data_IF_696973847573
#
_entry.id   IF_696973847573
#
_cell.length_a   1.000
_cell.length_b   1.000
_cell.length_c   1.000
_cell.angle_alpha   90.00
_cell.angle_beta   90.00
_cell.angle_gamma   90.00
#
_symmetry.space_group_name_H-M   'P 1'
#
loop_
_entity.id
_entity.type
_entity.pdbx_description
1 polymer ?
#
# COMPACT_ATOMS: atom_id res chain seq x y z
N UNK A 1 -21.98 -23.70 -59.49
CA UNK A 1 -22.79 -22.77 -57.85
C UNK A 1 -23.60 -24.02 -56.89
N UNK A 2 -24.41 -24.86 -57.33
CA UNK A 2 -25.31 -25.46 -56.43
C UNK A 2 -24.50 -26.42 -55.61
N UNK A 3 -23.44 -26.66 -56.26
CA UNK A 3 -22.23 -27.91 -55.04
C UNK A 3 -21.92 -27.09 -53.84
N UNK A 4 -21.17 -25.77 -53.88
CA UNK A 4 -20.87 -25.16 -52.87
C UNK A 4 -22.07 -24.34 -51.48
N UNK A 5 -23.23 -24.62 -52.24
CA UNK A 5 -24.63 -24.22 -51.13
C UNK A 5 -24.75 -25.66 -49.89
N UNK A 6 -24.46 -26.81 -50.72
CA UNK A 6 -25.18 -28.10 -50.24
C UNK A 6 -23.59 -28.60 -49.40
N UNK A 7 -22.06 -28.05 -49.34
CA UNK A 7 -20.85 -28.52 -48.64
C UNK A 7 -21.15 -27.60 -47.17
N UNK A 8 -21.47 -26.56 -47.52
CA UNK A 8 -21.13 -25.48 -46.08
C UNK A 8 -22.34 -26.17 -44.64
N UNK A 9 -23.51 -26.76 -44.84
CA UNK A 9 -24.40 -26.99 -43.99
C UNK A 9 -24.07 -28.43 -43.31
N UNK A 10 -23.71 -29.72 -44.14
CA UNK A 10 -22.82 -30.71 -43.88
C UNK A 10 -21.14 -30.37 -43.37
N UNK A 11 -20.41 -29.74 -43.30
CA UNK A 11 -19.10 -29.26 -42.57
C UNK A 11 -19.60 -28.63 -41.26
N UNK A 12 -20.96 -27.79 -41.48
CA UNK A 12 -21.40 -27.82 -40.24
C UNK A 12 -21.76 -28.37 -38.65
N UNK A 13 -22.40 -29.43 -39.62
CA UNK A 13 -22.85 -30.36 -38.91
C UNK A 13 -22.14 -31.57 -38.37
N UNK A 14 -21.20 -31.63 -39.04
CA UNK A 14 -20.06 -32.33 -38.47
C UNK A 14 -19.06 -31.77 -37.47
N UNK A 15 -18.88 -31.02 -37.73
CA UNK A 15 -17.77 -30.03 -36.97
C UNK A 15 -18.19 -29.36 -35.55
N UNK A 16 -19.50 -29.31 -35.65
CA UNK A 16 -20.03 -28.14 -34.17
C UNK A 16 -20.12 -29.47 -33.16
N UNK A 17 -20.25 -30.89 -33.09
CA UNK A 17 -20.22 -31.58 -31.62
C UNK A 17 -18.62 -31.76 -31.51
N UNK A 18 -18.14 -31.70 -32.23
CA UNK A 18 -16.47 -32.34 -32.75
C UNK A 18 -15.62 -31.43 -32.32
N UNK A 19 -16.23 -30.01 -31.94
CA UNK A 19 -15.64 -28.85 -31.84
C UNK A 19 -14.66 -28.94 -29.73
N UNK A 20 -15.66 -29.82 -29.14
CA UNK A 20 -14.89 -29.44 -27.59
C UNK A 20 -13.88 -30.86 -27.51
N UNK A 21 -13.87 -32.10 -28.55
CA UNK A 21 -12.83 -32.52 -28.43
C UNK A 21 -11.30 -31.99 -28.81
N UNK A 22 -11.45 -31.47 -29.77
CA UNK A 22 -10.46 -30.70 -30.59
C UNK A 22 -10.15 -29.28 -29.57
N UNK A 23 -10.71 -28.91 -28.75
CA UNK A 23 -10.45 -27.97 -27.99
C UNK A 23 -9.88 -28.36 -26.20
N UNK A 24 -10.64 -29.96 -26.46
CA UNK A 24 -9.93 -30.77 -25.20
C UNK A 24 -8.49 -31.08 -25.55
N UNK A 25 -8.37 -31.94 -26.93
CA UNK A 25 -6.83 -31.67 -26.96
C UNK A 25 -5.91 -30.80 -27.71
N UNK A 26 -6.59 -30.09 -28.24
CA UNK A 26 -5.47 -28.94 -28.43
C UNK A 26 -5.18 -28.30 -26.81
N UNK A 27 -5.79 -28.12 -25.90
CA UNK A 27 -5.94 -28.29 -24.42
C UNK A 27 -4.41 -28.93 -23.63
N UNK A 28 -4.99 -30.46 -23.93
CA UNK A 28 -3.90 -31.56 -23.36
C UNK A 28 -2.54 -31.56 -24.12
N UNK A 29 -2.69 -30.97 -25.71
CA UNK A 29 -1.20 -30.49 -26.27
C UNK A 29 -0.37 -29.34 -25.59
N UNK A 30 -1.23 -28.38 -25.18
CA UNK A 30 -0.61 -26.99 -24.71
C UNK A 30 0.12 -27.51 -23.12
N UNK A 31 -0.98 -28.62 -22.52
CA UNK A 31 -0.36 -28.56 -21.04
C UNK A 31 0.91 -29.83 -20.96
N UNK A 32 1.08 -30.70 -22.14
CA UNK A 32 1.86 -31.73 -22.08
C UNK A 32 2.81 -31.35 -23.54
N UNK A 33 3.09 -29.86 -23.57
CA UNK A 33 4.24 -29.07 -23.80
C UNK A 33 5.36 -28.83 -22.52
N UNK A 34 6.58 -29.75 -22.46
CA UNK A 34 7.33 -29.59 -21.25
C UNK A 34 7.54 -28.02 -21.21
N UNK A 35 6.97 -27.21 -20.09
CA UNK A 35 7.30 -26.21 -19.57
C UNK A 35 9.03 -25.66 -20.05
N UNK A 36 8.61 -24.86 -20.49
CA UNK A 36 10.03 -24.41 -21.09
C UNK A 36 11.16 -24.15 -19.37
N UNK A 37 12.24 -24.55 -19.01
CA UNK A 37 12.82 -24.87 -18.09
C UNK A 37 12.78 -23.58 -17.67
N UNK A 38 12.04 -22.93 -16.71
CA UNK A 38 11.96 -21.86 -16.00
C UNK A 38 13.26 -21.51 -15.94
N UNK A 39 14.49 -21.08 -16.54
CA UNK A 39 15.21 -20.12 -16.19
C UNK A 39 15.27 -19.70 -15.24
N UNK A 40 15.41 -19.95 -14.03
CA UNK A 40 15.14 -19.02 -12.46
C UNK A 40 15.92 -18.02 -13.17
N UNK A 41 15.20 -16.86 -13.60
CA UNK A 41 15.47 -15.48 -13.47
C UNK A 41 16.01 -15.07 -12.44
N UNK A 42 17.55 -14.83 -12.27
CA UNK A 42 17.84 -14.48 -10.87
C UNK A 42 16.76 -13.31 -10.45
N UNK A 43 15.90 -13.47 -9.58
CA UNK A 43 15.05 -12.69 -8.88
C UNK A 43 15.99 -11.33 -8.36
N UNK A 44 16.50 -10.46 -8.91
CA UNK A 44 17.10 -9.17 -8.25
C UNK A 44 16.33 -9.02 -6.91
N UNK A 45 17.38 -9.77 -6.10
CA UNK A 45 17.40 -9.11 -4.59
C UNK A 45 18.08 -7.99 -4.76
N UNK A 46 16.52 -6.93 -4.79
CA UNK A 46 16.69 -5.57 -4.52
C UNK A 46 16.79 -4.96 -2.96
N UNK A 47 17.93 -5.31 -2.54
CA UNK A 47 18.22 -4.97 -1.32
C UNK A 47 17.60 -3.31 -1.10
N UNK A 48 16.56 -3.13 -0.22
CA UNK A 48 16.13 -2.51 0.12
C UNK A 48 16.14 -1.75 1.80
N UNK A 49 16.87 -0.91 1.97
CA UNK A 49 17.24 -0.64 3.30
C UNK A 49 16.25 -0.60 3.98
N UNK A 50 16.36 -1.45 5.35
CA UNK A 50 15.04 -1.27 6.47
C UNK A 50 15.20 0.28 6.44
N UNK A 51 14.00 0.80 5.85
CA UNK A 51 13.99 2.50 6.67
C UNK A 51 13.51 2.35 7.63
N UNK A 52 13.40 2.86 9.26
CA UNK A 52 12.50 3.12 10.13
C UNK A 52 11.51 4.35 10.26
N UNK A 53 10.38 4.20 9.49
CA UNK A 53 9.94 5.86 9.13
C UNK A 53 9.46 6.40 10.36
N UNK A 54 10.00 6.20 11.49
CA UNK A 54 10.10 7.10 12.88
C UNK A 54 11.22 7.17 13.51
N UNK A 55 12.55 7.02 12.91
CA UNK A 55 13.86 7.65 13.06
C UNK A 55 13.31 9.31 13.34
N UNK A 56 12.99 9.83 12.36
CA UNK A 56 12.60 11.12 12.60
C UNK A 56 11.08 11.68 12.84
N UNK A 57 11.06 12.49 13.59
CA UNK A 57 9.76 13.20 14.14
C UNK A 57 9.31 13.94 12.59
N UNK A 58 9.70 14.68 11.74
CA UNK A 58 9.41 15.25 11.05
C UNK A 58 10.12 14.72 9.50
N UNK A 59 10.04 14.40 8.01
CA UNK A 59 10.63 14.06 7.14
C UNK A 59 9.47 14.97 6.24
N UNK A 60 10.12 16.00 5.75
CA UNK A 60 9.61 16.58 4.56
C UNK A 60 10.36 15.89 3.60
N UNK A 61 9.50 15.38 2.12
CA UNK A 61 9.97 15.16 0.95
C UNK A 61 9.69 15.88 -0.03
N UNK A 62 10.82 16.62 -1.09
CA UNK A 62 10.17 17.23 -2.22
C UNK A 62 11.19 16.34 -2.87
N UNK A 63 10.20 16.64 -4.43
CA UNK A 63 11.29 16.42 -5.89
C UNK A 63 10.69 14.82 -6.75
N UNK A 64 10.77 14.19 -7.51
CA UNK A 64 10.75 13.41 -8.37
C UNK A 64 9.93 11.63 -7.67
N UNK A 65 11.31 11.81 -6.99
CA UNK A 65 11.30 10.54 -6.47
C UNK A 65 10.70 10.41 -4.84
N UNK A 66 10.10 11.76 -4.23
CA UNK A 66 9.48 12.26 -3.00
C UNK A 66 8.66 11.17 -2.88
N UNK A 67 7.04 10.90 -3.93
CA UNK A 67 6.53 10.08 -3.94
C UNK A 67 6.56 8.39 -3.23
N UNK A 68 7.42 7.67 -4.13
CA UNK A 68 8.02 6.48 -4.10
C UNK A 68 8.81 6.13 -3.18
N UNK A 69 9.04 7.10 -2.14
CA UNK A 69 10.09 6.78 -1.18
C UNK A 69 9.27 7.00 0.04
N UNK A 70 7.87 7.90 -0.06
CA UNK A 70 6.53 7.95 1.42
C UNK A 70 6.10 6.83 1.33
N UNK A 71 5.84 6.20 0.02
CA UNK A 71 5.11 5.02 -0.36
C UNK A 71 5.87 3.72 0.41
N UNK A 72 6.85 3.46 -0.01
CA UNK A 72 7.67 2.31 1.34
C UNK A 72 7.61 3.22 2.23
N UNK A 73 8.09 3.86 2.85
CA UNK A 73 7.45 4.40 4.84
C UNK A 73 6.25 3.94 5.29
N UNK A 74 5.54 4.47 4.34
CA UNK A 74 3.81 3.87 4.69
C UNK A 74 3.86 2.43 4.83
N UNK A 75 4.62 1.76 3.66
CA UNK A 75 4.38 0.41 4.06
C UNK A 75 5.34 -0.30 4.62
N UNK A 76 6.20 0.39 5.41
CA UNK A 76 7.08 -0.28 6.26
C UNK A 76 6.91 0.06 7.77
N UNK A 77 5.75 1.11 8.01
CA UNK A 77 5.38 1.19 9.27
C UNK A 77 4.10 0.33 9.04
N UNK A 78 3.28 -0.19 8.25
CA UNK A 78 2.35 -1.47 8.32
C UNK A 78 2.93 -2.40 8.39
N UNK A 79 3.50 -2.61 7.87
CA UNK A 79 4.25 -4.38 7.71
C UNK A 79 5.30 -4.63 9.12
N UNK A 80 5.89 -3.75 9.35
CA UNK A 80 7.10 -4.36 10.27
C UNK A 80 6.53 -3.50 12.11
N UNK A 81 5.73 -2.48 11.74
CA UNK A 81 5.15 -2.39 13.40
C UNK A 81 3.75 -3.00 13.48
N UNK A 82 3.04 -3.15 12.81
CA UNK A 82 2.11 -3.99 12.66
C UNK A 82 0.91 -3.65 13.62
N UNK A 83 0.84 -4.02 14.88
CA UNK A 83 0.11 -3.56 16.14
C UNK A 83 0.58 -2.59 16.84
N UNK A 84 2.14 -2.30 16.78
CA UNK A 84 2.66 -1.29 17.16
C UNK A 84 2.75 0.25 16.77
N UNK A 85 2.26 0.42 15.11
CA UNK A 85 1.40 1.55 14.88
C UNK A 85 0.36 1.55 14.25
N UNK A 86 0.13 2.89 13.93
CA UNK A 86 -1.10 3.49 13.03
C UNK A 86 -0.95 4.66 12.55
N UNK A 87 -1.29 3.89 10.66
CA UNK A 87 -0.62 5.09 9.77
C UNK A 87 -1.34 5.65 8.99
N UNK A 88 -1.79 7.28 9.45
CA UNK A 88 -2.84 8.02 9.05
C UNK A 88 -2.29 8.62 7.27
N UNK A 89 -3.42 8.53 6.48
CA UNK A 89 -3.35 8.84 5.15
C UNK A 89 -4.02 9.41 4.91
N UNK A 90 -4.34 10.69 4.70
CA UNK A 90 -6.11 11.77 4.28
C UNK A 90 -6.18 11.22 2.68
N UNK A 91 -7.12 10.48 1.88
CA UNK A 91 -8.04 10.37 1.15
C UNK A 91 -7.34 10.35 -0.66
N UNK A 92 -7.40 12.04 -0.22
CA UNK A 92 -6.44 12.61 -1.24
C UNK A 92 -4.94 12.70 -1.73
N UNK A 93 -4.24 12.07 -0.70
CA UNK A 93 -2.89 11.58 -0.60
C UNK A 93 -2.91 9.74 -0.87
N UNK A 94 -3.71 9.37 -0.42
CA UNK A 94 -3.86 7.59 -0.02
C UNK A 94 -4.14 7.46 -1.91
N UNK A 95 -4.71 7.79 -2.76
CA UNK A 95 -4.88 7.91 -3.60
C UNK A 95 -4.03 8.41 -5.03
N UNK A 96 -3.38 9.27 -4.21
CA UNK A 96 -2.31 10.01 -5.29
C UNK A 96 -0.71 8.79 -5.26
N UNK A 97 -0.82 8.70 -3.78
CA UNK A 97 0.40 7.31 -3.56
C UNK A 97 -0.30 6.13 -4.15
N UNK A 98 -0.87 5.41 -3.64
CA UNK A 98 -1.46 4.30 -4.05
C UNK A 98 -2.52 3.87 -5.13
N UNK A 99 -2.91 4.85 -5.74
CA UNK A 99 -4.22 4.76 -6.53
C UNK A 99 -5.44 4.09 -6.02
N UNK A 100 -5.62 4.38 -5.18
CA UNK A 100 -7.00 3.98 -4.76
C UNK A 100 -7.80 4.56 -5.22
N UNK A 101 -8.68 4.09 -5.86
CA UNK A 101 -10.06 4.47 -6.55
C UNK A 101 -11.38 5.22 -4.61
N UNK A 102 -12.53 5.82 -5.46
CA UNK A 102 -13.07 5.75 -4.62
C UNK A 102 -13.91 4.87 -3.53
N UNK A 103 -14.20 3.81 -4.77
CA UNK A 103 -14.92 2.83 -4.25
C UNK A 103 -13.95 1.50 -3.53
N UNK A 104 -12.62 1.99 -3.44
CA UNK A 104 -11.78 0.78 -3.07
C UNK A 104 -11.71 1.48 -1.56
N UNK A 105 -12.82 1.24 -0.60
CA UNK A 105 -12.68 1.82 0.59
C UNK A 105 -12.17 0.61 1.54
N UNK A 106 -10.91 0.67 1.83
CA UNK A 106 -10.41 0.13 2.74
C UNK A 106 -11.24 0.03 3.60
N UNK A 107 -12.49 -1.11 4.60
CA UNK A 107 -13.12 -1.03 5.51
C UNK A 107 -12.71 -0.20 6.39
N UNK A 108 -13.29 0.40 7.40
CA UNK A 108 -13.08 1.15 7.99
C UNK A 108 -12.15 0.48 9.50
N UNK A 109 -12.30 -0.55 9.20
CA UNK A 109 -11.78 -1.37 10.70
C UNK A 109 -10.38 -2.30 10.28
N UNK A 110 -9.75 -1.37 9.61
CA UNK A 110 -7.89 -2.19 9.33
C UNK A 110 -7.65 -1.24 10.37
N UNK A 111 -6.85 -2.63 11.01
CA UNK A 111 -5.83 -2.47 12.13
C UNK A 111 -4.48 -1.59 11.22
N UNK A 112 -4.27 -0.93 11.80
CA UNK A 112 -2.73 -0.02 11.84
C UNK A 112 -3.06 0.65 10.59
N UNK A 113 -4.05 1.08 9.72
CA UNK A 113 -4.37 2.00 8.39
C UNK A 113 -5.69 2.76 9.26
N UNK A 114 -5.51 4.23 9.31
CA UNK A 114 -6.84 5.36 8.85
C UNK A 114 -6.77 5.89 8.01
N UNK A 115 -7.31 6.05 7.22
CA UNK A 115 -7.79 6.60 6.19
C UNK A 115 -9.09 7.63 5.78
N UNK A 116 -8.67 8.96 6.45
CA UNK A 116 -9.84 10.24 7.02
C UNK A 116 -10.23 10.98 5.29
N UNK A 117 -11.41 11.61 5.27
CA UNK A 117 -11.30 12.07 4.16
C UNK A 117 -10.73 13.13 3.62
N UNK A 118 -9.33 13.70 4.47
CA UNK A 118 -9.25 15.05 4.07
C UNK A 118 -8.27 15.36 5.20
N UNK A 119 -6.92 16.16 4.42
CA UNK A 119 -6.13 16.35 5.87
C UNK A 119 -6.44 16.85 7.00
N UNK A 120 -7.51 17.89 7.10
CA UNK A 120 -8.18 18.80 8.56
C UNK A 120 -8.49 17.45 9.54
N UNK A 121 -9.46 16.13 8.39
CA UNK A 121 -9.67 15.01 9.58
C UNK A 121 -8.62 14.21 10.17
N UNK A 122 -7.73 14.23 9.52
CA UNK A 122 -6.64 13.45 10.02
C UNK A 122 -6.20 13.96 11.12
N UNK A 123 -5.74 15.34 11.00
CA UNK A 123 -5.32 16.12 12.02
C UNK A 123 -5.95 16.21 13.44
N UNK A 124 -7.57 16.13 13.12
CA UNK A 124 -8.50 16.40 14.59
C UNK A 124 -8.61 14.97 14.89
N UNK A 125 -8.16 14.22 14.06
CA UNK A 125 -8.17 12.78 14.50
C UNK A 125 -6.77 12.83 15.40
N UNK A 126 -5.51 13.05 14.93
CA UNK A 126 -4.43 12.81 15.60
C UNK A 126 -4.34 13.66 17.03
N UNK A 127 -4.89 14.62 16.89
CA UNK A 127 -5.02 15.76 17.98
C UNK A 127 -6.03 15.07 19.25
N UNK A 128 -7.22 14.51 18.89
CA UNK A 128 -8.09 14.09 19.62
C UNK A 128 -7.37 12.34 20.36
N UNK A 129 -6.20 11.65 19.33
CA UNK A 129 -5.82 10.45 20.14
C UNK A 129 -4.50 10.76 20.82
N UNK A 130 -3.91 11.65 20.35
CA UNK A 130 -2.79 12.51 21.48
C UNK A 130 -3.35 12.78 22.75
N UNK A 131 -4.82 13.41 22.82
CA UNK A 131 -5.17 14.13 24.14
C UNK A 131 -5.72 12.79 25.04
N UNK A 132 -6.34 11.66 24.31
CA UNK A 132 -6.63 11.25 25.30
C UNK A 132 -5.77 9.76 25.46
N UNK A 133 -4.06 10.00 24.93
CA UNK A 133 -3.26 9.26 25.21
C UNK A 133 -2.83 10.27 26.29
N UNK A 134 -2.33 11.44 26.78
CA UNK A 134 -2.15 12.38 27.51
C UNK A 134 -2.61 12.14 29.02
N UNK A 135 -4.08 11.95 28.81
CA UNK A 135 -5.21 11.81 30.19
C UNK A 135 -5.41 9.96 30.39
N UNK A 136 -5.02 9.32 29.78
CA UNK A 136 -4.22 7.86 30.19
C UNK A 136 -3.05 7.34 30.87
N UNK A 137 -2.55 7.22 31.79
CA UNK A 137 -2.19 6.89 32.95
C UNK A 137 -1.03 5.79 32.29
N UNK A 138 -1.68 5.02 31.15
CA UNK A 138 -1.05 3.91 30.63
C UNK A 138 -0.09 4.20 29.29
N UNK A 139 0.99 2.87 29.45
CA UNK A 139 2.04 3.19 28.30
C UNK A 139 1.02 2.93 27.18
N UNK A 140 1.38 4.31 26.22
CA UNK A 140 0.97 4.39 24.34
C UNK A 140 1.51 3.07 23.67
N UNK A 141 -0.07 2.41 23.44
CA UNK A 141 0.77 1.20 22.54
C UNK A 141 0.72 1.57 21.33
N UNK A 142 0.89 2.53 20.46
CA UNK A 142 1.02 2.25 19.05
C UNK A 142 1.41 3.82 18.68
N UNK A 143 2.53 4.14 18.04
CA UNK A 143 3.57 4.87 17.33
C UNK A 143 2.09 5.40 16.17
N UNK A 144 2.52 6.90 16.62
CA UNK A 144 1.45 7.34 15.33
C UNK A 144 2.05 8.02 13.85
N UNK A 145 1.94 7.56 12.70
CA UNK A 145 2.30 8.18 11.18
C UNK A 145 1.42 8.67 10.62
N UNK A 146 1.62 10.30 10.39
CA UNK A 146 1.28 11.06 9.30
C UNK A 146 1.94 10.94 7.87
N UNK A 147 1.34 10.02 6.82
CA UNK A 147 1.76 10.64 5.83
C UNK A 147 1.12 11.23 4.77
N UNK A 148 1.22 12.74 4.23
CA UNK A 148 0.65 13.66 3.66
C UNK A 148 1.21 14.82 2.86
N UNK A 149 0.27 15.07 1.95
CA UNK A 149 0.25 16.35 1.28
C UNK A 149 0.79 17.65 2.43
N UNK A 150 1.30 18.83 2.94
CA UNK A 150 1.21 19.22 3.92
C UNK A 150 0.25 20.99 3.83
N UNK A 151 0.34 20.81 2.14
CA UNK A 151 -0.49 21.80 1.87
C UNK A 151 -0.47 23.34 2.55
N UNK A 152 -1.33 23.44 3.17
CA UNK A 152 -1.91 24.94 3.63
C UNK A 152 -1.69 24.68 5.49
N UNK A 153 -1.40 23.48 5.73
CA UNK A 153 -1.28 23.21 7.45
C UNK A 153 -0.31 22.98 8.18
N UNK A 154 1.08 23.45 7.51
CA UNK A 154 2.07 23.13 7.83
C UNK A 154 2.11 23.68 9.23
N UNK A 155 1.88 24.86 9.99
CA UNK A 155 1.72 25.62 11.34
C UNK A 155 1.00 24.51 12.24
N UNK A 156 0.03 23.94 11.99
CA UNK A 156 -0.60 22.74 12.65
C UNK A 156 -0.20 21.37 12.84
N UNK A 157 0.50 21.34 11.70
CA UNK A 157 1.34 19.84 12.23
C UNK A 157 2.73 20.63 13.02
N UNK A 158 3.29 21.85 12.37
CA UNK A 158 4.33 22.18 13.73
C UNK A 158 4.18 21.80 15.06
N UNK A 159 2.90 22.35 15.42
CA UNK A 159 2.48 22.62 16.27
C UNK A 159 1.97 21.30 17.69
N UNK A 160 1.68 20.29 16.49
CA UNK A 160 1.26 18.72 16.97
C UNK A 160 2.48 18.40 17.07
N UNK A 161 3.93 18.26 16.10
CA UNK A 161 4.51 17.39 16.48
C UNK A 161 5.81 18.35 17.86
N UNK A 162 5.30 19.41 17.97
CA UNK A 162 6.19 20.21 19.15
C UNK A 162 5.55 19.53 20.23
N UNK A 163 4.20 20.06 20.69
CA UNK A 163 3.58 19.38 21.37
C UNK A 163 3.45 18.27 22.09
N UNK A 164 3.58 17.28 20.98
CA UNK A 164 3.84 15.59 21.43
C UNK A 164 5.03 14.85 21.11
N UNK A 165 6.09 15.68 21.04
CA UNK A 165 7.55 14.82 20.66
C UNK A 165 7.83 13.62 21.35
N UNK A 166 7.84 12.28 19.72
CA UNK A 166 7.95 11.14 19.86
C UNK A 166 6.88 10.15 20.03
N UNK A 167 5.43 11.03 20.62
CA UNK A 167 4.22 10.13 20.53
C UNK A 167 3.95 9.80 18.22
N UNK A 168 3.95 11.13 17.82
CA UNK A 168 4.09 11.11 16.17
C UNK A 168 4.93 11.49 14.96
N UNK A 169 4.52 10.80 14.69
CA UNK A 169 6.11 11.38 13.23
C UNK A 169 5.27 11.75 11.95
N UNK A 170 5.54 12.56 11.17
CA UNK A 170 5.29 12.93 10.01
C UNK A 170 6.19 12.74 8.70
N UNK A 171 5.86 12.03 7.65
CA UNK A 171 6.68 11.88 6.52
C UNK A 171 6.11 13.11 5.66
N UNK A 172 5.95 14.07 4.62
CA UNK A 172 5.46 15.32 4.54
C UNK A 172 6.26 15.30 2.89
N UNK A 173 4.46 15.68 1.81
CA UNK A 173 5.12 16.15 0.92
C UNK A 173 4.48 17.35 0.25
N UNK A 174 5.06 17.68 -0.63
CA UNK A 174 4.40 19.34 -1.01
C UNK A 174 5.38 20.53 -0.13
N UNK A 175 4.95 21.38 -0.57
CA UNK A 175 5.91 22.14 0.23
C UNK A 175 5.74 23.10 1.53
N UNK A 176 6.53 22.40 2.13
CA UNK A 176 6.99 22.45 3.28
C UNK A 176 7.63 23.67 3.75
N UNK A 177 7.41 24.75 4.63
CA UNK A 177 8.22 25.59 5.10
C UNK A 177 9.48 25.40 6.01
N UNK A 178 10.58 25.47 5.39
CA UNK A 178 12.05 24.57 6.47
C UNK A 178 12.78 24.51 5.56
N UNK A 179 13.80 23.35 6.48
CA UNK A 179 14.33 22.01 6.01
C UNK A 179 13.94 21.10 5.12
N UNK A 180 13.87 20.92 3.85
CA UNK A 180 13.26 19.64 3.24
C UNK A 180 14.48 18.64 2.42
N UNK A 181 13.89 17.70 2.60
CA UNK A 181 14.84 16.73 2.04
C UNK A 181 14.71 16.27 0.16
N UNK A 182 15.46 16.35 -0.71
CA UNK A 182 15.08 16.30 -1.90
C UNK A 182 15.46 14.91 -2.60
N UNK A 183 14.61 14.25 -2.89
CA UNK A 183 14.67 12.59 -3.57
C UNK A 183 14.32 12.82 -5.04
N UNK A 184 15.90 12.52 -5.47
CA UNK A 184 15.31 12.15 -7.26
C UNK A 184 14.44 11.39 -7.74
N UNK A 185 14.70 11.05 -8.83
CA UNK A 185 14.04 9.72 -9.49
C UNK A 185 14.99 8.80 -9.12
N UNK A 186 16.24 8.47 -9.26
CA UNK A 186 16.69 7.24 -9.36
C UNK A 186 17.03 7.26 -7.52
N UNK A 187 16.21 7.91 -6.45
CA UNK A 187 15.73 7.94 -4.94
C UNK A 187 16.85 8.89 -4.31
N UNK A 188 18.23 9.10 -4.84
CA UNK A 188 19.01 9.83 -4.07
C UNK A 188 18.41 11.49 -3.36
N UNK A 189 19.11 11.10 -2.14
CA UNK A 189 19.04 12.17 -1.43
C UNK A 189 20.08 13.66 -0.94
N UNK A 190 19.29 14.46 -1.05
CA UNK A 190 20.02 15.53 -0.91
C UNK A 190 19.25 16.15 0.21
N UNK A 191 19.76 16.18 1.44
CA UNK A 191 19.37 16.41 2.92
C UNK A 191 20.25 18.04 3.47
N UNK A 192 19.28 18.41 4.08
CA UNK A 192 20.22 19.68 4.87
C UNK A 192 21.13 19.06 5.97
N UNK A 193 22.09 20.12 6.14
CA UNK A 193 22.91 19.61 6.81
C UNK A 193 22.49 18.77 8.63
N UNK A 194 21.51 19.36 8.90
CA UNK A 194 20.88 18.95 9.81
C UNK A 194 20.57 17.29 9.84
N UNK A 195 20.34 17.01 8.84
CA UNK A 195 19.63 15.46 8.58
C UNK A 195 20.55 14.58 7.62
N UNK A 196 22.00 15.13 7.66
CA UNK A 196 23.31 14.13 6.72
C UNK A 196 23.10 13.28 8.09
N UNK A 197 23.34 12.27 7.82
CA UNK A 197 23.95 11.07 8.41
C UNK A 197 22.78 9.99 9.25
N UNK A 198 21.04 11.05 9.64
CA UNK A 198 20.21 10.31 9.91
C UNK A 198 19.63 9.64 8.19
N UNK A 199 19.75 9.88 7.36
CA UNK A 199 19.01 9.37 6.22
C UNK A 199 20.22 8.80 5.07
N UNK A 200 19.98 7.69 4.38
CA UNK A 200 20.46 7.21 3.58
C UNK A 200 21.09 7.96 2.56
N UNK A 201 22.39 7.81 1.61
CA UNK A 201 21.89 8.63 0.45
C UNK A 201 21.57 8.27 -0.60
N UNK A 202 20.62 6.84 -0.57
CA UNK A 202 19.55 6.60 -1.12
C UNK A 202 17.83 6.06 -0.42
N UNK A 203 17.12 6.96 -1.09
CA UNK A 203 15.94 6.41 -0.52
C UNK A 203 15.59 5.01 -1.03
N UNK A 204 15.20 4.29 -0.80
CA UNK A 204 14.17 3.12 -1.49
C UNK A 204 12.94 3.79 -2.31
N UNK A 205 12.68 3.44 -3.54
CA UNK A 205 11.37 3.77 -4.03
C UNK A 205 10.44 2.62 -4.71
N UNK A 206 9.32 2.90 -4.52
CA UNK A 206 8.49 1.85 -5.18
C UNK A 206 7.57 2.69 -5.80
N UNK A 207 7.23 1.70 -6.81
CA UNK A 207 6.32 2.03 -8.10
C UNK A 207 4.50 2.29 -7.56
N UNK A 208 3.68 2.89 -8.05
CA UNK A 208 2.24 3.28 -7.72
C UNK A 208 1.64 2.20 -7.49
N UNK A 209 1.60 1.34 -8.47
CA UNK A 209 0.84 0.14 -8.82
C UNK A 209 1.37 -0.85 -7.62
N UNK A 210 3.01 -1.47 -7.73
CA UNK A 210 3.35 -2.30 -6.45
C UNK A 210 2.72 -2.28 -5.40
N UNK A 211 2.79 -0.66 -4.56
CA UNK A 211 2.60 -0.53 -3.65
C UNK A 211 1.29 -0.83 -3.40
N UNK A 212 0.31 -0.62 -4.65
CA UNK A 212 -0.99 -0.19 -3.99
C UNK A 212 -1.47 -2.05 -4.16
N UNK A 213 -0.63 -2.96 -4.61
CA UNK A 213 -0.89 -4.40 -4.40
C UNK A 213 -0.08 -5.04 -3.50
N UNK A 214 0.64 -4.56 -2.52
CA UNK A 214 1.01 -4.90 -1.18
C UNK A 214 0.02 -4.13 -0.23
N UNK A 215 -0.35 -3.34 -0.24
CA UNK A 215 -0.94 -2.43 0.54
C UNK A 215 -2.41 -3.24 1.00
N UNK A 216 -2.83 -3.64 -0.38
CA UNK A 216 -4.06 -4.80 -0.51
C UNK A 216 -3.67 -6.07 0.13
N UNK A 217 -2.34 -6.40 0.07
CA UNK A 217 -1.94 -7.74 0.67
C UNK A 217 -1.78 -7.57 2.66
N UNK A 218 -1.30 -6.36 2.68
CA UNK A 218 -0.78 -5.61 4.28
C UNK A 218 -2.28 -5.96 4.72
N UNK A 219 -3.43 -5.37 4.47
CA UNK A 219 -4.54 -5.15 4.81
C UNK A 219 -5.43 -6.24 4.46
N UNK A 220 -5.22 -6.91 3.81
CA UNK A 220 -5.74 -8.64 3.81
C UNK A 220 -5.50 -9.36 5.11
N UNK A 221 -4.11 -9.40 5.31
CA UNK A 221 -3.58 -10.03 6.33
C UNK A 221 -3.58 -9.65 7.35
N UNK A 222 -4.29 -8.42 7.97
CA UNK A 222 -4.74 -8.16 9.02
C UNK A 222 -6.28 -7.98 9.28
N UNK A 223 -7.14 -8.53 8.03
CA UNK A 223 -8.41 -8.79 8.56
C UNK A 223 -8.52 -9.82 9.07
N UNK A 224 -9.18 -10.16 10.57
CA UNK A 224 -9.51 -11.41 10.94
C UNK A 224 -10.61 -12.19 10.53
N UNK A 225 -9.98 -13.66 9.89
CA UNK A 225 -10.41 -14.50 9.31
C UNK A 225 -12.27 -14.54 10.43
N UNK A 226 -12.70 -14.15 10.25
CA UNK A 226 -14.15 -14.34 10.78
C UNK A 226 -14.41 -15.99 10.74
N UNK A 227 -14.40 -16.11 12.25
CA UNK A 227 -14.16 -17.73 12.08
C UNK A 227 -15.90 -18.34 11.78
N UNK A 228 -15.89 -19.03 10.90
CA UNK A 228 -17.10 -19.74 10.46
C UNK A 228 -17.62 -20.07 11.90
N UNK A 229 -18.52 -19.63 11.97
CA UNK A 229 -19.42 -19.87 13.07
C UNK A 229 -19.74 -21.65 13.04
N UNK A 230 -18.90 -22.48 13.47
CA UNK A 230 -19.49 -23.69 13.30
C UNK A 230 -21.08 -24.30 12.86
N UNK A 231 -21.66 -24.80 11.99
CA UNK A 231 -23.30 -25.06 11.85
C UNK A 231 -23.19 -25.98 13.28
N UNK A 232 -24.35 -25.23 13.90
CA UNK A 232 -24.56 -26.23 15.33
C UNK A 232 -25.66 -27.64 14.57
N UNK A 233 -24.80 -28.57 14.77
CA UNK A 233 -25.47 -30.05 13.87
C UNK A 233 -27.25 -29.87 14.85
N UNK A 234 -27.89 -30.28 13.81
CA UNK A 234 -29.53 -30.74 14.38
C UNK A 234 -29.56 -31.39 15.38
N UNK A 235 -30.25 -30.95 16.23
CA UNK A 235 -30.67 -31.71 17.80
C UNK A 235 -32.03 -33.11 16.68
N UNK A 236 -31.44 -34.10 17.25
CA UNK A 236 -32.53 -35.38 16.62
C UNK A 236 -33.55 -35.25 17.56
N UNK A 237 -34.73 -34.96 17.66
CA UNK A 237 -35.80 -35.57 18.27
C UNK A 237 -35.70 -36.96 18.22
#
# INVERSE_FOLDING_TARGET
>A
LLLFGLLLPTVAAIGYPLRHRIYAAAASALLAAPAPAEEERPVPLTYRPAIDPFVLALLPLTGEGAPASARVMALAALEECRDSALVVIPRPDASVLFGLAEDDLLDDSTDGLFIPGNLDAALAYLETELAIRGEAAAPHGRRLLLVADCEKESDRISRLLSKHPGEVSAVLLGDWPGDRVTVDHDGRVDAPSGLVGALPERLPAMSRTEARDRLYAVVRSHTPKKRRRGSRPPKRT
#
